data_IF_063511156520
#
_entry.id   IF_063511156520
#
_cell.length_a   1.000
_cell.length_b   1.000
_cell.length_c   1.000
_cell.angle_alpha   90.00
_cell.angle_beta   90.00
_cell.angle_gamma   90.00
#
_symmetry.space_group_name_H-M   'P 1'
#
loop_
_entity.id
_entity.type
_entity.pdbx_description
1 polymer ?
#
# COMPACT_ATOMS: atom_id res chain seq x y z
N UNK A 1 15.84 -20.43 21.03
CA UNK A 1 14.90 -21.17 20.56
C UNK A 1 14.28 -21.34 18.73
N UNK A 2 14.77 -22.19 18.33
CA UNK A 2 14.37 -22.27 16.68
C UNK A 2 13.05 -22.52 16.60
N UNK A 3 12.15 -21.92 16.82
CA UNK A 3 11.17 -22.14 16.28
C UNK A 3 10.70 -22.31 14.63
N UNK A 4 10.53 -23.36 13.93
CA UNK A 4 10.19 -23.71 12.59
C UNK A 4 8.75 -22.96 12.31
N UNK A 5 8.95 -21.90 11.27
CA UNK A 5 8.02 -21.43 10.57
C UNK A 5 7.62 -21.80 9.26
N UNK A 6 6.63 -22.26 8.62
CA UNK A 6 6.12 -23.11 7.35
C UNK A 6 5.38 -21.84 6.69
N UNK A 7 5.01 -21.73 5.52
CA UNK A 7 4.44 -21.11 4.72
C UNK A 7 4.15 -21.56 2.98
N UNK A 8 3.08 -21.78 2.48
CA UNK A 8 3.04 -21.94 1.27
C UNK A 8 3.13 -20.32 1.07
N UNK A 9 3.69 -20.01 -0.56
CA UNK A 9 3.74 -19.06 -1.64
C UNK A 9 3.45 -19.24 -3.21
N UNK A 10 2.35 -18.76 -3.50
CA UNK A 10 2.10 -18.93 -5.07
C UNK A 10 1.77 -17.36 -5.52
N UNK A 11 2.47 -17.64 -7.17
CA UNK A 11 2.71 -16.57 -7.78
C UNK A 11 1.20 -16.56 -8.55
N UNK A 12 1.11 -15.06 -8.48
CA UNK A 12 -0.89 -14.86 -9.27
C UNK A 12 -0.11 -14.70 -11.15
N UNK A 13 0.80 -14.79 -11.33
CA UNK A 13 1.58 -14.35 -12.51
C UNK A 13 3.04 -15.29 -12.87
N UNK A 14 3.16 -15.82 -14.50
CA UNK A 14 4.22 -15.94 -14.64
C UNK A 14 5.60 -15.09 -14.53
N UNK A 15 6.72 -15.57 -13.88
CA UNK A 15 7.76 -14.89 -13.57
C UNK A 15 8.18 -14.88 -12.03
N UNK A 16 9.19 -13.42 -11.99
CA UNK A 16 9.70 -13.49 -10.78
C UNK A 16 8.04 -12.96 -9.58
N UNK A 17 7.86 -13.17 -8.55
CA UNK A 17 6.96 -13.26 -8.13
C UNK A 17 6.86 -11.96 -7.58
N UNK A 18 5.48 -10.93 -7.74
CA UNK A 18 5.80 -9.75 -6.63
C UNK A 18 6.30 -8.88 -7.77
N UNK A 19 6.16 -9.29 -9.21
CA UNK A 19 6.84 -8.00 -10.40
C UNK A 19 5.81 -7.33 -10.77
N UNK A 20 4.31 -7.85 -10.82
CA UNK A 20 3.15 -6.46 -11.02
C UNK A 20 2.04 -6.97 -10.55
N UNK A 21 2.09 -8.10 -9.76
CA UNK A 21 0.73 -8.49 -9.22
C UNK A 21 1.45 -8.97 -7.46
N UNK A 22 0.96 -8.69 -6.38
CA UNK A 22 1.60 -9.79 -5.39
C UNK A 22 1.49 -11.37 -5.50
N UNK A 23 2.09 -11.72 -4.68
CA UNK A 23 2.36 -13.13 -4.15
C UNK A 23 1.29 -13.25 -2.84
N UNK A 24 0.98 -14.37 -3.18
CA UNK A 24 -0.10 -14.65 -2.15
C UNK A 24 0.64 -16.02 -1.06
N UNK A 25 0.54 -15.74 0.22
CA UNK A 25 1.19 -16.53 1.40
C UNK A 25 -0.01 -17.60 2.30
N UNK A 26 0.06 -18.05 1.96
CA UNK A 26 -0.51 -19.33 2.97
C UNK A 26 -0.07 -19.77 4.19
N UNK A 27 -0.06 -19.53 5.39
CA UNK A 27 0.63 -19.91 6.56
C UNK A 27 0.06 -21.53 7.07
N UNK A 28 1.22 -22.39 7.25
CA UNK A 28 0.80 -23.70 7.25
C UNK A 28 1.21 -23.67 8.97
N UNK A 29 1.97 -23.09 9.47
CA UNK A 29 2.39 -22.66 11.37
C UNK A 29 1.21 -21.76 11.32
N UNK A 30 0.35 -21.56 12.73
CA UNK A 30 -0.03 -20.38 13.48
C UNK A 30 0.56 -19.13 12.85
N UNK A 31 -0.04 -17.85 12.35
CA UNK A 31 0.51 -16.89 12.17
C UNK A 31 0.99 -16.06 13.04
N UNK A 32 0.58 -16.23 14.36
CA UNK A 32 0.74 -15.75 15.90
C UNK A 32 2.71 -16.35 15.99
N UNK A 33 3.22 -17.52 15.61
CA UNK A 33 4.62 -17.36 15.31
C UNK A 33 5.24 -17.00 14.19
N UNK A 34 4.81 -16.24 13.35
CA UNK A 34 5.42 -15.17 12.62
C UNK A 34 5.42 -13.98 13.10
N UNK A 35 4.52 -13.47 13.27
CA UNK A 35 4.45 -12.02 13.61
C UNK A 35 3.18 -12.10 15.00
N UNK A 36 4.11 -11.95 15.74
CA UNK A 36 3.55 -11.42 17.16
C UNK A 36 3.70 -9.83 17.38
N UNK A 37 2.65 -8.75 17.54
CA UNK A 37 2.74 -7.63 17.85
C UNK A 37 2.91 -7.24 19.46
N UNK A 38 4.03 -6.33 19.19
CA UNK A 38 4.37 -5.69 20.73
C UNK A 38 3.18 -5.01 20.89
N UNK A 39 2.69 -4.41 22.45
CA UNK A 39 2.16 -3.63 23.18
C UNK A 39 0.09 -3.93 22.95
N UNK A 40 0.07 -3.08 24.03
CA UNK A 40 -1.25 -3.38 24.03
C UNK A 40 -2.59 -2.59 22.53
N UNK A 41 -2.46 -3.70 21.79
CA UNK A 41 -3.29 -3.11 20.28
C UNK A 41 -4.78 -3.38 20.60
N UNK A 42 -5.27 -3.96 21.93
CA UNK A 42 -6.86 -3.30 22.00
C UNK A 42 -6.96 -1.97 22.76
N UNK A 43 -6.20 -0.99 22.91
CA UNK A 43 -5.95 -0.26 22.97
C UNK A 43 -5.43 1.27 22.21
N UNK A 44 -4.78 0.60 20.93
CA UNK A 44 -4.08 1.78 19.94
C UNK A 44 -5.54 2.11 19.27
N UNK A 45 -5.50 3.45 18.65
CA UNK A 45 -6.22 3.93 17.61
C UNK A 45 -5.85 3.46 15.91
N UNK A 46 -4.72 2.61 15.94
CA UNK A 46 -3.89 2.22 14.91
C UNK A 46 -4.64 0.61 14.52
N UNK A 47 -5.92 0.42 13.46
CA UNK A 47 -6.30 -0.37 12.80
C UNK A 47 -5.74 -1.37 11.72
N UNK A 48 -4.34 -0.87 11.58
CA UNK A 48 -3.51 -1.64 10.47
C UNK A 48 -3.11 -0.75 9.46
N UNK A 49 -2.95 -1.68 8.18
CA UNK A 49 -2.63 -1.16 6.76
C UNK A 49 -4.34 -1.17 6.33
N UNK A 50 -4.80 -0.61 5.70
CA UNK A 50 -6.00 0.11 5.27
C UNK A 50 -5.55 -0.11 4.32
N UNK A 51 -4.86 0.65 3.10
CA UNK A 51 -4.35 0.78 1.33
C UNK A 51 -3.06 0.73 1.23
N UNK A 52 -2.84 -0.62 0.26
CA UNK A 52 -1.47 -0.17 -0.27
C UNK A 52 -1.07 0.83 -1.39
N UNK A 53 -0.78 1.73 -1.86
CA UNK A 53 0.06 2.45 -3.30
C UNK A 53 0.83 1.97 -3.86
N UNK A 54 0.57 1.18 -5.18
CA UNK A 54 1.36 0.92 -5.92
C UNK A 54 1.94 1.39 -6.41
N UNK A 55 3.24 1.80 -7.14
CA UNK A 55 3.87 2.46 -7.77
C UNK A 55 3.66 1.70 -9.24
N UNK A 56 3.16 2.13 -10.77
CA UNK A 56 3.64 1.19 -11.67
C UNK A 56 4.18 2.01 -12.64
N UNK A 57 4.49 1.55 -13.86
CA UNK A 57 4.81 2.37 -14.94
C UNK A 57 3.99 2.38 -16.39
N UNK A 58 3.18 1.57 -15.88
CA UNK A 58 1.28 2.00 -17.11
C UNK A 58 0.79 1.90 -15.98
N UNK A 59 -0.67 2.59 -16.13
CA UNK A 59 -1.75 3.10 -15.42
C UNK A 59 -2.72 1.35 -15.85
N UNK A 60 -2.59 1.63 -17.19
CA UNK A 60 -3.84 0.54 -17.90
C UNK A 60 -3.17 -0.69 -18.18
N UNK A 61 -2.24 -1.08 -18.05
CA UNK A 61 -1.75 -2.48 -18.22
C UNK A 61 -2.04 -2.81 -16.53
N UNK A 62 -1.53 -2.19 -15.71
CA UNK A 62 -1.94 -2.85 -14.09
C UNK A 62 -2.97 -2.78 -13.74
N UNK A 63 -3.70 -1.85 -13.79
CA UNK A 63 -5.41 -2.19 -13.64
C UNK A 63 -5.78 -3.41 -14.36
N UNK A 64 -5.73 -3.31 -15.71
CA UNK A 64 -6.12 -4.90 -16.23
C UNK A 64 -5.60 -5.58 -15.26
N UNK A 65 -4.71 -5.95 -15.09
CA UNK A 65 -3.98 -7.16 -14.39
C UNK A 65 -4.35 -7.82 -13.13
N UNK A 66 -5.08 -6.40 -12.38
CA UNK A 66 -5.58 -6.49 -10.65
C UNK A 66 -7.04 -7.21 -10.98
N UNK A 67 -7.59 -6.33 -12.11
CA UNK A 67 -9.14 -6.66 -12.46
C UNK A 67 -9.38 -7.97 -12.83
N UNK A 68 -8.16 -8.38 -13.80
CA UNK A 68 -8.34 -9.75 -14.22
C UNK A 68 -7.75 -11.13 -13.15
N UNK A 69 -7.14 -10.59 -12.38
CA UNK A 69 -6.58 -11.51 -11.28
C UNK A 69 -7.12 -11.58 -10.36
N UNK A 70 -7.76 -10.67 -9.90
CA UNK A 70 -8.88 -10.58 -8.70
C UNK A 70 -10.53 -10.54 -9.02
N UNK A 71 -10.91 -10.62 -10.22
CA UNK A 71 -12.13 -10.26 -10.57
C UNK A 71 -12.61 -9.04 -9.82
N UNK A 72 -11.68 -8.08 -10.05
CA UNK A 72 -11.86 -6.72 -9.31
C UNK A 72 -13.05 -5.60 -10.00
N UNK A 73 -13.93 -4.83 -9.06
CA UNK A 73 -14.95 -3.97 -9.78
C UNK A 73 -13.97 -2.89 -10.55
N UNK A 74 -14.70 -2.39 -11.40
CA UNK A 74 -14.15 -0.95 -12.23
C UNK A 74 -13.28 0.06 -11.14
N UNK A 75 -12.64 0.07 -11.22
CA UNK A 75 -11.54 1.26 -10.07
C UNK A 75 -12.24 2.81 -10.58
N UNK A 76 -12.42 3.41 -9.67
CA UNK A 76 -12.33 4.52 -10.19
C UNK A 76 -10.84 5.30 -10.55
N UNK A 77 -10.89 6.66 -11.47
CA UNK A 77 -9.39 6.52 -11.88
C UNK A 77 -9.43 8.28 -11.80
N UNK A 78 -8.71 8.95 -10.66
CA UNK A 78 -8.55 10.31 -10.56
C UNK A 78 -6.87 10.90 -10.50
N UNK A 79 -6.31 12.19 -10.74
CA UNK A 79 -5.53 12.10 -10.09
C UNK A 79 -4.77 12.95 -8.78
N UNK A 80 -3.41 12.18 -8.48
CA UNK A 80 -3.25 12.55 -7.01
C UNK A 80 -1.91 13.65 -7.20
N UNK A 81 -2.37 14.72 -6.72
CA UNK A 81 -1.10 15.93 -6.79
C UNK A 81 -0.16 15.05 -5.64
N UNK A 82 -0.39 15.06 -4.33
CA UNK A 82 0.67 14.89 -3.58
C UNK A 82 1.93 13.64 -4.00
N UNK A 83 1.64 12.46 -4.86
CA UNK A 83 2.02 11.65 -5.81
C UNK A 83 2.83 12.26 -7.32
N UNK A 84 2.31 13.31 -7.81
CA UNK A 84 2.24 13.59 -9.04
C UNK A 84 2.12 12.43 -10.41
N UNK A 85 0.83 11.74 -9.71
CA UNK A 85 0.62 10.61 -10.41
C UNK A 85 -1.05 10.50 -10.61
N UNK A 86 -1.46 9.84 -11.78
CA UNK A 86 -2.89 9.67 -12.22
C UNK A 86 -2.73 8.19 -11.41
N UNK A 87 -3.46 7.75 -10.71
CA UNK A 87 -4.19 6.42 -9.65
C UNK A 87 -5.49 6.19 -10.21
N UNK A 88 -5.49 4.53 -9.65
CA UNK A 88 -7.16 3.85 -9.95
C UNK A 88 -7.02 3.46 -8.66
N UNK A 89 -8.14 3.73 -7.73
CA UNK A 89 -8.51 3.22 -6.56
C UNK A 89 -9.59 1.85 -6.66
N UNK A 90 -9.39 0.73 -6.77
CA UNK A 90 -10.46 -0.58 -6.28
C UNK A 90 -11.67 -0.18 -5.35
N UNK A 91 -12.71 -0.01 -5.36
CA UNK A 91 -13.74 -0.55 -4.63
C UNK A 91 -13.75 -1.47 -3.51
N UNK A 92 -13.13 -2.62 -4.10
CA UNK A 92 -13.06 -3.56 -3.19
C UNK A 92 -11.56 -4.49 -3.11
N UNK A 93 -11.08 -4.01 -3.38
CA UNK A 93 -9.56 -4.03 -3.34
C UNK A 93 -8.72 -3.05 -2.06
N UNK A 94 -8.19 -3.16 -1.22
CA UNK A 94 -6.94 -2.61 -0.64
C UNK A 94 -6.01 -1.82 -0.94
N UNK A 95 -6.28 -2.00 -2.86
CA UNK A 95 -4.66 -1.12 -3.50
C UNK A 95 -5.25 0.44 -3.99
N UNK A 96 -4.43 1.30 -4.33
CA UNK A 96 -4.30 2.26 -5.23
C UNK A 96 -3.34 2.07 -6.03
N UNK A 97 -3.67 2.07 -7.43
CA UNK A 97 -1.86 2.31 -8.61
C UNK A 97 -2.22 3.33 -8.58
N UNK A 98 -0.58 3.83 -9.36
CA UNK A 98 -0.37 4.99 -9.51
C UNK A 98 0.82 5.14 -10.52
N UNK A 99 0.37 5.59 -11.76
CA UNK A 99 1.41 5.79 -12.55
C UNK A 99 2.10 7.08 -12.51
N UNK A 100 3.35 7.69 -12.54
CA UNK A 100 3.78 9.15 -12.47
C UNK A 100 3.73 9.83 -13.56
N UNK A 101 3.34 11.17 -13.27
CA UNK A 101 2.67 12.02 -14.63
C UNK A 101 3.18 12.71 -15.04
N UNK A 102 5.25 13.07 -13.49
CA UNK A 102 6.03 14.22 -14.05
C UNK A 102 7.21 14.01 -13.63
N UNK A 103 8.41 13.72 -13.87
CA UNK A 103 9.64 13.70 -12.91
C UNK A 103 9.91 13.90 -12.00
N UNK A 104 10.08 12.91 -11.15
CA UNK A 104 10.11 13.39 -9.64
C UNK A 104 10.43 12.07 -8.93
N UNK A 105 10.44 12.15 -7.41
CA UNK A 105 10.77 10.64 -6.35
C UNK A 105 10.23 9.04 -7.07
N UNK A 106 8.56 9.59 -7.63
CA UNK A 106 8.07 8.10 -7.74
C UNK A 106 8.67 7.67 -9.28
N UNK A 107 8.60 8.48 -10.22
CA UNK A 107 8.62 8.69 -11.69
C UNK A 107 10.37 7.94 -11.95
N UNK A 108 10.95 7.88 -10.95
CA UNK A 108 12.83 7.88 -10.82
C UNK A 108 12.55 6.42 -10.01
N UNK A 109 11.61 6.21 -8.96
CA UNK A 109 11.64 5.06 -8.16
C UNK A 109 11.15 3.83 -9.11
N UNK A 110 10.01 4.16 -9.99
CA UNK A 110 9.23 3.34 -10.55
C UNK A 110 10.35 2.75 -11.99
N UNK A 111 10.96 3.69 -12.66
CA UNK A 111 11.91 3.73 -13.47
C UNK A 111 13.05 2.52 -13.71
N UNK A 112 13.72 2.66 -12.12
CA UNK A 112 14.39 1.79 -11.48
C UNK A 112 14.13 0.54 -11.54
N UNK A 113 13.10 0.29 -10.63
CA UNK A 113 11.97 -0.84 -10.06
C UNK A 113 11.38 -1.21 -10.56
N UNK A 114 10.87 -1.09 -11.28
CA UNK A 114 9.70 -1.42 -11.67
C UNK A 114 8.06 -1.09 -10.75
N UNK A 115 7.27 -1.84 -11.16
CA UNK A 115 6.23 -1.98 -10.31
C UNK A 115 6.81 -2.47 -8.78
N UNK A 116 6.12 -1.59 -7.69
CA UNK A 116 6.57 -1.75 -6.34
C UNK A 116 5.81 -0.62 -5.85
N UNK A 117 5.22 -0.69 -4.14
CA UNK A 117 4.63 -0.84 -2.93
C UNK A 117 5.83 0.62 -2.57
N UNK A 118 4.69 2.08 -3.12
CA UNK A 118 5.43 3.62 -2.38
C UNK A 118 4.63 4.01 -1.39
N UNK A 119 3.36 3.66 -1.19
CA UNK A 119 3.10 4.33 0.28
C UNK A 119 2.02 2.97 0.80
N UNK A 120 2.08 3.34 1.95
CA UNK A 120 0.87 2.69 2.92
C UNK A 120 0.28 3.62 3.64
N UNK A 121 -1.22 3.19 3.46
CA UNK A 121 -2.37 4.42 4.36
C UNK A 121 -2.67 3.51 5.42
N UNK A 122 -2.54 4.01 6.39
CA UNK A 122 -2.74 2.98 7.90
C UNK A 122 -4.37 3.45 8.59
N UNK A 123 -5.38 2.62 8.69
CA UNK A 123 -6.43 2.93 9.23
C UNK A 123 -6.30 3.35 10.88
N UNK A 124 -7.16 4.43 10.69
CA UNK A 124 -7.02 4.71 12.10
C UNK A 124 -8.05 5.12 12.69
N UNK A 125 -8.59 5.19 13.59
CA UNK A 125 -9.98 5.50 14.64
C UNK A 125 -10.41 7.15 14.33
N UNK A 126 -11.77 7.55 13.79
CA UNK A 126 -11.99 8.60 13.43
C UNK A 126 -11.90 9.14 14.96
N UNK A 127 -11.44 10.38 15.32
CA UNK A 127 -10.91 11.73 15.75
C UNK A 127 -9.96 10.91 17.28
N UNK A 128 -9.68 9.78 16.82
CA UNK A 128 -8.49 9.86 18.33
C UNK A 128 -7.37 10.25 17.73
N UNK A 129 -6.47 10.27 19.01
CA UNK A 129 -4.81 11.09 19.86
C UNK A 129 -4.23 9.70 18.84
N UNK A 130 -3.33 9.80 18.03
CA UNK A 130 -2.70 8.76 17.60
C UNK A 130 -0.64 9.20 18.19
N UNK A 131 -1.15 10.16 18.28
CA UNK A 131 0.37 10.82 18.67
C UNK A 131 1.14 10.78 18.27
N UNK A 132 1.27 11.04 16.75
CA UNK A 132 1.89 11.97 15.46
C UNK A 132 1.56 13.02 15.40
N UNK A 133 2.71 13.48 15.28
CA UNK A 133 3.00 15.27 15.47
C UNK A 133 3.50 15.60 14.04
N UNK A 134 3.53 16.90 13.14
CA UNK A 134 3.93 17.11 12.24
C UNK A 134 2.87 17.04 10.87
N UNK A 135 1.96 16.41 10.83
CA UNK A 135 1.56 15.30 9.93
C UNK A 135 0.79 17.06 9.13
N UNK A 136 1.15 16.21 7.63
CA UNK A 136 0.77 17.01 6.57
C UNK A 136 -0.79 16.17 5.76
N UNK A 137 -1.61 17.30 6.07
CA UNK A 137 -2.74 17.10 4.93
C UNK A 137 -2.73 17.17 3.41
N UNK A 138 -3.21 15.63 2.83
CA UNK A 138 -3.48 15.50 1.69
C UNK A 138 -4.69 15.20 0.87
N UNK A 139 -4.86 14.57 0.05
CA UNK A 139 -5.48 13.15 -0.76
C UNK A 139 -5.34 12.58 -1.46
N UNK A 140 -5.97 11.28 -1.17
CA UNK A 140 -5.47 10.03 -2.00
C UNK A 140 -6.85 9.16 -2.52
N UNK A 141 -7.33 8.91 -3.75
CA UNK A 141 -8.42 8.29 -4.44
C UNK A 141 -9.78 9.14 -3.72
N UNK A 142 -9.90 10.56 -3.58
CA UNK A 142 -10.64 11.45 -2.84
C UNK A 142 -11.00 11.12 -1.46
N UNK A 143 -9.77 10.27 -1.07
CA UNK A 143 -10.09 10.06 0.51
C UNK A 143 -8.88 11.05 0.99
N UNK A 144 -9.50 12.05 2.35
CA UNK A 144 -7.96 12.48 3.15
C UNK A 144 -7.02 11.57 3.73
N UNK A 145 -5.67 12.19 3.41
CA UNK A 145 -4.83 11.72 4.50
C UNK A 145 -3.96 12.10 4.95
N UNK A 146 -3.72 11.93 6.26
CA UNK A 146 -2.30 12.66 7.19
C UNK A 146 -1.02 12.10 6.95
N UNK A 147 -0.45 12.74 6.23
CA UNK A 147 1.08 12.15 5.83
C UNK A 147 2.16 11.98 6.54
N UNK A 148 2.47 11.19 7.11
CA UNK A 148 4.04 11.48 8.21
C UNK A 148 4.99 11.80 7.47
N UNK A 149 5.93 13.00 8.27
CA UNK A 149 7.07 13.35 7.59
C UNK A 149 7.97 12.18 7.86
N UNK A 150 8.35 11.46 6.86
CA UNK A 150 9.30 10.22 6.76
C UNK A 150 10.58 10.57 6.42
N UNK A 151 11.72 11.06 7.07
CA UNK A 151 12.96 10.77 6.57
C UNK A 151 13.35 9.86 6.41
N UNK A 152 14.09 9.76 5.04
CA UNK A 152 14.87 8.01 5.11
C UNK A 152 15.98 8.67 3.99
N UNK A 153 17.32 7.87 4.04
CA UNK A 153 18.08 8.15 3.36
C UNK A 153 17.89 7.52 1.77
N UNK A 154 17.22 6.72 1.70
CA UNK A 154 16.77 5.68 0.64
C UNK A 154 15.43 6.38 -0.36
N UNK A 155 15.15 7.47 0.02
CA UNK A 155 14.15 8.23 -0.74
C UNK A 155 12.70 8.36 -0.05
N UNK A 156 12.06 8.94 -0.63
CA UNK A 156 10.72 9.47 0.12
C UNK A 156 9.92 7.88 -0.15
N UNK A 157 9.25 7.21 1.17
CA UNK A 157 8.19 6.67 2.15
C UNK A 157 7.28 7.45 2.23
N UNK A 158 5.83 7.20 1.66
CA UNK A 158 4.97 7.82 1.84
C UNK A 158 4.23 6.70 3.06
N UNK A 159 4.10 7.22 4.31
CA UNK A 159 3.11 6.32 5.37
C UNK A 159 1.99 7.49 5.60
N UNK A 160 0.67 7.42 4.95
CA UNK A 160 -0.76 7.79 5.46
C UNK A 160 -1.54 7.73 6.92
N UNK A 161 -2.39 8.40 7.01
CA UNK A 161 -3.04 7.92 8.12
C UNK A 161 -4.22 8.39 7.44
N UNK A 162 -5.33 7.35 7.67
CA UNK A 162 -7.00 7.40 7.29
C UNK A 162 -7.85 7.11 8.29
N UNK A 163 -8.58 7.73 8.12
CA UNK A 163 -10.14 7.79 9.01
C UNK A 163 -10.67 6.45 8.59
N UNK A 164 -10.56 5.35 9.80
CA UNK A 164 -12.00 4.00 8.75
C UNK A 164 -13.42 5.07 8.52
N UNK A 165 -13.84 4.26 7.46
CA UNK A 165 -15.03 4.38 6.84
C UNK A 165 -16.41 3.98 7.75
#
# INVERSE_FOLDING_TARGET
DGTLVEWDLTSLEDGDPGTRLPFLIADRTPRERRVQPTGDLATSPIRGIDTVVLGVPDLTTAVDAFTTAFDAQEPTRTTCADLHADVASFPDLPVVIADPTEDGWLAERVSRTGTLPVAYLIGCERGADHGFENLTTGSIADRSVEWLPVTHPVGHRYLGLVAEQ
#
